data_IF_088409320364
#
_entry.id   IF_088409320364
#
_cell.length_a   1.000
_cell.length_b   1.000
_cell.length_c   1.000
_cell.angle_alpha   90.00
_cell.angle_beta   90.00
_cell.angle_gamma   90.00
#
_symmetry.space_group_name_H-M   'P 1'
#
loop_
_entity.id
_entity.type
_entity.pdbx_description
1 polymer ?
#
# COMPACT_ATOMS: atom_id res chain seq x y z
N UNK A 1 39.55 -18.20 -11.88
CA UNK A 1 38.62 -17.52 -11.40
C UNK A 1 37.97 -18.72 -10.21
N UNK A 2 38.13 -19.38 -8.77
CA UNK A 2 36.78 -19.99 -8.34
C UNK A 2 36.06 -19.08 -7.74
N UNK A 3 34.75 -19.30 -8.39
CA UNK A 3 33.80 -18.36 -7.68
C UNK A 3 33.56 -19.05 -6.11
N UNK A 4 33.37 -17.70 -5.60
CA UNK A 4 33.02 -18.32 -3.80
C UNK A 4 31.80 -19.51 -3.76
N UNK A 5 32.08 -20.46 -3.26
CA UNK A 5 31.31 -21.62 -3.41
C UNK A 5 29.73 -20.94 -2.06
N UNK A 6 30.08 -19.87 -1.56
CA UNK A 6 29.16 -19.65 -0.30
C UNK A 6 28.84 -17.87 -0.51
N UNK A 7 28.11 -17.04 -1.50
CA UNK A 7 27.72 -15.86 -1.48
C UNK A 7 27.48 -15.11 -0.94
N UNK A 8 26.69 -15.80 0.12
CA UNK A 8 25.80 -15.28 1.60
C UNK A 8 26.65 -15.22 2.19
N UNK A 9 28.09 -15.42 2.55
CA UNK A 9 29.15 -14.86 3.54
C UNK A 9 29.61 -13.89 3.45
N UNK A 10 29.22 -13.02 2.73
CA UNK A 10 29.91 -11.21 1.86
C UNK A 10 28.95 -10.71 2.67
N UNK A 11 27.48 -10.92 2.72
CA UNK A 11 26.58 -9.88 3.44
C UNK A 11 26.41 -9.94 4.94
N UNK A 12 27.00 -8.96 5.59
CA UNK A 12 26.51 -8.79 6.74
C UNK A 12 25.63 -9.68 7.77
N UNK A 13 25.73 -10.00 8.68
CA UNK A 13 24.63 -10.73 9.24
C UNK A 13 23.73 -10.21 9.77
N UNK A 14 23.71 -9.04 9.82
CA UNK A 14 21.94 -7.73 10.25
C UNK A 14 21.21 -8.38 8.80
N UNK A 15 21.90 -8.08 7.72
CA UNK A 15 21.20 -8.39 6.33
C UNK A 15 20.66 -9.53 5.94
N UNK A 16 21.61 -10.42 6.41
CA UNK A 16 20.87 -12.24 6.19
C UNK A 16 19.62 -12.44 6.46
N UNK A 17 19.44 -12.38 7.52
CA UNK A 17 17.88 -12.19 8.19
C UNK A 17 17.31 -10.74 8.39
N UNK A 18 16.88 -10.58 7.96
CA UNK A 18 15.72 -9.01 7.26
C UNK A 18 14.58 -9.39 8.60
N UNK A 19 14.21 -10.69 8.75
CA UNK A 19 13.18 -10.40 9.88
C UNK A 19 13.59 -11.05 11.74
N UNK A 20 14.43 -10.93 12.02
CA UNK A 20 14.44 -10.93 13.27
C UNK A 20 15.35 -9.81 14.46
N UNK A 21 15.61 -8.68 13.05
CA UNK A 21 16.18 -7.55 14.31
C UNK A 21 15.33 -6.57 14.51
N UNK A 22 14.34 -5.97 13.75
CA UNK A 22 13.34 -4.83 14.30
C UNK A 22 11.56 -5.38 13.53
N UNK A 23 11.13 -5.30 15.03
CA UNK A 23 9.59 -5.90 14.63
C UNK A 23 9.43 -4.17 14.60
N UNK A 24 8.15 -4.13 13.19
CA UNK A 24 7.84 -3.04 12.44
C UNK A 24 7.08 -2.40 14.21
N UNK A 25 6.08 -0.92 14.25
CA UNK A 25 5.28 -0.76 14.64
C UNK A 25 4.04 -1.13 14.47
N UNK A 26 3.32 -2.23 14.71
CA UNK A 26 1.67 -2.65 14.45
C UNK A 26 0.83 -1.68 14.49
N UNK A 27 0.44 -1.19 13.37
CA UNK A 27 -0.73 -0.65 13.08
C UNK A 27 -1.76 -1.36 12.28
N UNK A 28 -2.91 -0.78 13.57
CA UNK A 28 -4.06 -1.02 13.41
C UNK A 28 -5.55 -0.38 12.34
N UNK A 29 -5.36 -1.25 10.98
CA UNK A 29 -6.32 -0.08 9.89
C UNK A 29 -7.33 -0.43 10.41
N UNK A 30 -8.23 -1.28 11.15
CA UNK A 30 -9.56 -1.41 11.35
C UNK A 30 -9.86 -0.35 12.20
N UNK A 31 -9.35 0.41 13.02
CA UNK A 31 -9.65 1.65 13.76
C UNK A 31 -10.17 2.94 13.03
N UNK A 32 -10.36 2.64 11.99
CA UNK A 32 -10.54 3.71 11.23
C UNK A 32 -9.82 4.40 10.33
N UNK A 33 -9.61 5.29 9.21
CA UNK A 33 -8.73 5.90 8.13
C UNK A 33 -7.85 7.08 9.66
N UNK A 34 -9.04 7.95 10.07
CA UNK A 34 -8.72 9.12 10.77
C UNK A 34 -7.42 8.68 11.98
N UNK A 35 -7.93 7.65 12.73
CA UNK A 35 -7.19 7.06 13.81
C UNK A 35 -5.80 6.39 13.20
N UNK A 36 -5.70 5.90 12.11
CA UNK A 36 -4.60 5.65 11.30
C UNK A 36 -3.89 6.59 11.01
N UNK A 37 -4.16 7.64 10.15
CA UNK A 37 -3.45 8.88 10.38
C UNK A 37 -2.70 9.75 11.23
N UNK A 38 -3.55 9.34 12.22
CA UNK A 38 -3.40 9.97 13.68
C UNK A 38 -2.36 9.39 14.32
N UNK A 39 -2.22 7.91 14.16
CA UNK A 39 -1.05 6.78 14.69
C UNK A 39 0.09 7.00 13.81
N UNK A 40 -0.01 7.45 12.24
CA UNK A 40 1.58 7.60 11.89
C UNK A 40 1.90 8.89 11.80
N UNK A 41 1.27 9.75 11.83
CA UNK A 41 1.61 11.03 11.87
C UNK A 41 3.01 10.96 13.53
N UNK A 42 2.75 10.05 14.33
CA UNK A 42 3.52 10.24 15.60
C UNK A 42 5.39 9.53 15.05
N UNK A 43 5.23 9.33 13.97
CA UNK A 43 6.46 8.52 13.42
C UNK A 43 7.49 9.45 11.99
N UNK A 44 8.41 9.40 12.21
CA UNK A 44 9.43 9.85 11.39
C UNK A 44 9.30 8.97 9.75
N UNK A 45 9.45 9.35 8.86
CA UNK A 45 10.12 8.75 7.17
C UNK A 45 10.53 7.37 7.88
N UNK A 46 10.41 6.59 7.07
CA UNK A 46 11.85 5.56 6.98
C UNK A 46 11.33 4.71 7.89
N UNK A 47 10.49 5.28 9.20
CA UNK A 47 9.53 3.78 10.33
C UNK A 47 9.02 2.96 9.51
N UNK A 48 9.03 1.68 10.27
CA UNK A 48 8.96 0.22 9.55
C UNK A 48 8.09 -0.22 10.60
N UNK A 49 6.52 -0.04 9.52
CA UNK A 49 5.12 -0.79 10.51
C UNK A 49 4.89 -1.58 9.74
N UNK A 50 4.02 -2.62 10.82
CA UNK A 50 3.38 -4.07 10.06
C UNK A 50 2.01 -3.58 10.63
N UNK A 51 1.43 -3.73 9.50
CA UNK A 51 -0.26 -3.26 8.72
C UNK A 51 -1.05 -4.67 9.33
N UNK A 52 -2.14 -4.16 10.30
CA UNK A 52 -2.80 -5.13 10.60
C UNK A 52 -4.30 -4.86 9.76
N UNK A 53 -5.58 -5.24 9.03
CA UNK A 53 -6.85 -4.92 9.19
C UNK A 53 -6.86 -4.93 7.52
N UNK A 54 -8.49 -4.10 7.28
CA UNK A 54 -8.35 -4.34 6.15
C UNK A 54 -7.69 -2.76 5.08
N UNK A 55 -7.53 -3.27 4.12
CA UNK A 55 -6.74 -3.05 2.91
C UNK A 55 -7.39 -2.78 1.52
N UNK A 56 -8.11 -2.05 0.64
CA UNK A 56 -8.55 -1.57 -0.81
C UNK A 56 -7.50 -2.27 -1.55
N UNK A 57 -7.56 -2.78 -2.37
CA UNK A 57 -6.32 -3.23 -3.88
C UNK A 57 -6.73 -2.44 -4.85
N UNK A 58 -6.08 -1.60 -5.50
CA UNK A 58 -7.31 -0.74 -6.96
C UNK A 58 -5.87 -0.53 -7.69
N UNK A 59 -5.93 -0.55 -8.91
CA UNK A 59 -4.55 0.47 -9.68
C UNK A 59 -4.99 0.81 -10.97
N UNK A 60 -4.40 0.58 -12.04
CA UNK A 60 -4.84 2.20 -13.00
C UNK A 60 -5.99 2.01 -13.47
N UNK A 61 -6.60 1.34 -13.63
CA UNK A 61 -8.40 1.15 -14.63
C UNK A 61 -9.53 1.46 -13.87
N UNK A 62 -9.27 0.97 -12.35
CA UNK A 62 -9.79 0.78 -11.13
C UNK A 62 -9.82 2.40 -10.65
N UNK A 63 -8.83 3.13 -10.73
CA UNK A 63 -8.47 4.64 -10.50
C UNK A 63 -9.29 5.71 -11.79
N UNK A 64 -9.15 4.79 -12.97
CA UNK A 64 -9.37 5.79 -14.18
C UNK A 64 -11.04 5.30 -14.29
N UNK A 65 -11.60 4.92 -13.35
CA UNK A 65 -13.15 4.50 -13.46
C UNK A 65 -13.72 5.21 -12.24
N UNK A 66 -13.31 5.18 -11.44
CA UNK A 66 -13.24 6.40 -10.19
C UNK A 66 -13.69 7.47 -10.29
N UNK A 67 -12.27 8.38 -10.87
CA UNK A 67 -12.45 9.58 -11.43
C UNK A 67 -13.79 9.90 -13.00
N UNK A 68 -13.98 9.12 -13.60
CA UNK A 68 -14.89 8.87 -14.47
C UNK A 68 -16.36 8.95 -13.61
N UNK A 69 -16.79 8.60 -12.58
CA UNK A 69 -17.53 8.63 -11.85
C UNK A 69 -17.87 10.09 -11.16
N UNK A 70 -16.26 10.38 -10.43
CA UNK A 70 -16.19 12.22 -10.23
C UNK A 70 -16.67 12.86 -10.94
N UNK A 71 -16.21 12.91 -12.17
CA UNK A 71 -16.26 13.74 -13.13
C UNK A 71 -18.10 13.65 -13.42
N UNK A 72 -18.88 12.77 -13.68
CA UNK A 72 -20.11 12.68 -14.11
C UNK A 72 -21.00 13.05 -12.49
N UNK A 73 -20.21 13.56 -11.74
CA UNK A 73 -21.12 14.41 -10.47
C UNK A 73 -21.29 12.94 -9.21
N UNK A 74 -21.13 11.93 -9.21
CA UNK A 74 -20.89 10.72 -8.62
C UNK A 74 -20.21 10.65 -7.31
N UNK A 75 -20.62 10.62 -5.74
CA UNK A 75 -19.70 10.29 -5.00
C UNK A 75 -18.62 9.40 -5.05
N UNK A 76 -17.62 9.47 -4.00
CA UNK A 76 -16.77 8.40 -3.88
C UNK A 76 -16.93 7.60 -3.07
N UNK A 77 -17.23 6.15 -3.54
CA UNK A 77 -17.64 5.38 -2.80
C UNK A 77 -16.70 5.06 -1.37
N UNK A 78 -18.08 4.84 -0.45
CA UNK A 78 -17.26 4.97 1.43
C UNK A 78 -16.19 3.66 1.06
N UNK A 79 -16.14 2.75 0.56
CA UNK A 79 -14.96 1.08 1.27
C UNK A 79 -13.68 2.18 0.46
N UNK A 80 -13.41 3.19 -0.13
CA UNK A 80 -12.34 3.76 -0.92
C UNK A 80 -12.02 4.72 0.05
N UNK A 81 -13.05 5.93 0.57
CA UNK A 81 -12.48 6.47 1.79
C UNK A 81 -12.39 5.80 3.47
N UNK A 82 -12.91 4.61 3.58
CA UNK A 82 -12.51 4.13 4.91
C UNK A 82 -11.11 3.51 4.98
N UNK A 83 -10.25 3.18 4.12
CA UNK A 83 -9.43 2.38 4.06
C UNK A 83 -8.79 2.59 3.28
N UNK A 84 -7.32 2.16 4.08
CA UNK A 84 -5.80 2.35 2.87
C UNK A 84 -5.97 1.79 1.45
N UNK A 85 -5.53 2.47 0.56
CA UNK A 85 -5.41 1.81 -0.73
C UNK A 85 -3.72 1.26 -1.20
N UNK A 86 -3.47 -0.13 -1.52
CA UNK A 86 -2.69 -0.40 -2.15
C UNK A 86 -2.51 -0.59 -3.48
N UNK A 87 -1.80 -0.02 -3.85
CA UNK A 87 -1.86 -0.07 -5.62
C UNK A 87 -1.22 -1.20 -6.24
N UNK A 88 -2.17 -2.58 -6.21
CA UNK A 88 -1.87 -3.83 -6.95
C UNK A 88 -2.88 -4.62 -7.64
N UNK A 89 -2.36 -5.50 -8.01
CA UNK A 89 -3.46 -6.37 -8.60
C UNK A 89 -2.92 -7.88 -8.47
N UNK A 90 -4.18 -8.39 -8.08
CA UNK A 90 -3.75 -10.34 -7.59
C UNK A 90 -3.93 -11.08 -8.90
N UNK A 91 -2.43 -11.50 -8.96
CA UNK A 91 -2.60 -12.92 -10.01
C UNK A 91 -3.85 -13.98 -9.61
N UNK A 92 -3.79 -14.57 -10.84
CA UNK A 92 -4.75 -16.00 -10.54
C UNK A 92 -4.64 -16.66 -9.26
N UNK A 93 -5.57 -16.90 -8.44
CA UNK A 93 -4.73 -17.49 -7.08
C UNK A 93 -4.81 -19.43 -7.18
N UNK A 94 -3.70 -19.44 -7.15
CA UNK A 94 -3.54 -21.28 -6.85
C UNK A 94 -4.74 -21.79 -5.96
N UNK A 95 -4.98 -23.28 -6.13
CA UNK A 95 -5.53 -24.35 -5.13
C UNK A 95 -4.87 -23.79 -3.77
N UNK A 96 -5.76 -24.32 -2.91
CA UNK A 96 -5.44 -24.09 -1.29
C UNK A 96 -4.93 -22.61 -1.14
N UNK A 97 -4.67 -21.99 -1.83
CA UNK A 97 -4.28 -20.25 -1.20
C UNK A 97 -4.96 -19.57 -0.99
N UNK A 98 -5.23 -18.50 -0.14
CA UNK A 98 -5.93 -17.41 0.33
C UNK A 98 -6.13 -16.48 -1.20
N UNK A 99 -5.00 -15.85 -1.52
CA UNK A 99 -4.90 -15.51 -2.83
C UNK A 99 -3.64 -15.68 -3.82
N UNK A 100 -3.78 -15.01 -4.77
CA UNK A 100 -2.35 -15.08 -5.83
C UNK A 100 -1.86 -14.07 -5.46
N UNK A 101 -0.44 -14.43 -6.00
CA UNK A 101 0.58 -13.08 -5.73
C UNK A 101 0.25 -12.28 -5.81
N UNK A 102 0.26 -10.78 -5.15
CA UNK A 102 -0.12 -9.30 -4.84
C UNK A 102 1.36 -8.83 -5.60
N UNK A 103 1.48 -8.41 -6.45
CA UNK A 103 2.49 -7.27 -7.11
C UNK A 103 2.27 -5.78 -7.00
N UNK A 104 2.53 -5.16 -6.32
CA UNK A 104 2.55 -4.02 -6.22
C UNK A 104 3.22 -3.31 -7.53
N UNK A 105 2.42 -2.36 -7.68
CA UNK A 105 2.79 -1.82 -9.15
C UNK A 105 3.14 -0.08 -8.92
N UNK A 106 3.79 0.16 -9.75
CA UNK A 106 4.71 1.54 -9.67
C UNK A 106 3.97 3.17 -9.61
N UNK A 107 3.68 3.24 -8.06
CA UNK A 107 3.33 4.27 -7.33
C UNK A 107 2.76 5.53 -8.12
N UNK A 108 4.03 5.93 -8.95
CA UNK A 108 3.90 7.19 -9.83
C UNK A 108 2.71 7.26 -10.98
N UNK A 109 2.25 6.11 -11.20
CA UNK A 109 1.23 5.83 -12.22
C UNK A 109 -0.32 6.21 -11.37
N UNK A 110 -0.63 6.59 -10.39
CA UNK A 110 -1.97 6.93 -9.88
C UNK A 110 -1.05 8.05 -9.30
N UNK A 111 -0.11 8.96 -9.60
CA UNK A 111 -0.05 10.45 -8.69
C UNK A 111 -0.85 11.37 -9.62
N UNK A 112 -1.55 11.48 -10.80
CA UNK A 112 -2.08 12.37 -11.38
C UNK A 112 -4.03 12.17 -10.28
N UNK A 113 -4.16 11.14 -9.71
CA UNK A 113 -5.87 11.24 -9.04
C UNK A 113 -5.38 11.20 -7.47
N UNK A 114 -4.12 11.44 -7.31
CA UNK A 114 -3.86 11.40 -5.72
C UNK A 114 -4.39 13.26 -5.27
N UNK A 115 -4.34 13.84 -5.71
CA UNK A 115 -5.23 15.31 -5.14
C UNK A 115 -6.58 15.46 -5.13
N UNK A 116 -7.27 15.16 -6.59
CA UNK A 116 -8.89 14.92 -6.56
C UNK A 116 -9.33 13.91 -5.57
N UNK A 117 -9.03 12.87 -5.56
CA UNK A 117 -9.55 11.54 -4.25
C UNK A 117 -9.07 11.59 -3.35
N UNK A 118 -8.04 12.73 -2.66
CA UNK A 118 -7.98 13.28 -1.18
C UNK A 118 -8.64 14.24 -0.83
N UNK A 119 -9.30 14.83 -2.06
CA UNK A 119 -10.45 15.97 -2.14
C UNK A 119 -11.58 15.39 -1.62
N UNK A 120 -11.95 14.66 -1.86
CA UNK A 120 -13.10 13.73 -1.88
C UNK A 120 -12.85 12.89 -0.29
N UNK A 121 -11.49 12.92 0.37
CA UNK A 121 -11.68 11.88 1.12
C UNK A 121 -11.14 10.41 1.25
N UNK A 122 -10.59 10.22 0.26
CA UNK A 122 -10.09 8.95 -0.41
C UNK A 122 -8.77 8.81 -0.32
N UNK A 123 -7.92 7.77 -0.75
CA UNK A 123 -6.56 7.81 -1.08
C UNK A 123 -5.60 8.41 -0.20
N UNK A 124 -6.28 8.76 1.43
CA UNK A 124 -5.40 9.24 2.58
C UNK A 124 -4.18 8.80 2.86
N UNK A 125 -4.17 7.16 3.39
CA UNK A 125 -3.08 6.32 3.34
C UNK A 125 -3.08 5.37 1.95
N UNK A 126 -1.85 5.43 1.53
CA UNK A 126 -1.45 4.79 0.08
C UNK A 126 -0.36 3.87 0.19
N UNK A 127 -0.47 2.45 -0.13
CA UNK A 127 0.56 2.05 -0.40
C UNK A 127 0.60 1.66 -1.71
N UNK A 128 2.14 1.32 -2.17
CA UNK A 128 2.47 1.33 -3.11
C UNK A 128 4.52 0.64 -3.26
N UNK A 129 4.73 0.54 -4.61
CA UNK A 129 6.67 0.76 -4.50
C UNK A 129 6.89 1.57 -5.26
N UNK A 130 8.10 2.15 -5.42
CA UNK A 130 8.58 3.37 -5.93
C UNK A 130 8.38 4.58 -5.51
N UNK A 131 8.92 5.58 -6.47
CA UNK A 131 9.17 7.07 -5.38
C UNK A 131 7.33 7.35 -6.29
N UNK A 132 7.12 9.03 -5.60
CA UNK A 132 6.17 9.42 -6.10
C UNK A 132 6.70 10.67 -6.61
N UNK A 133 5.85 11.78 -7.02
CA UNK A 133 5.90 12.77 -7.73
C UNK A 133 6.06 13.94 -6.61
N UNK A 134 6.47 14.88 -6.84
CA UNK A 134 6.01 16.89 -6.12
C UNK A 134 4.71 16.80 -6.23
N UNK A 135 3.50 16.48 -6.94
CA UNK A 135 2.35 16.59 -7.04
C UNK A 135 1.99 15.61 -6.17
N UNK A 136 2.17 14.83 -5.56
CA UNK A 136 1.91 13.43 -4.11
C UNK A 136 2.34 14.57 -3.01
N UNK A 137 3.29 14.82 -2.58
CA UNK A 137 3.83 15.62 -1.63
C UNK A 137 3.08 16.50 -1.40
N UNK A 138 2.89 17.61 -2.71
CA UNK A 138 2.09 18.75 -2.31
C UNK A 138 0.16 18.31 -1.81
N UNK A 139 -0.46 17.43 -2.17
CA UNK A 139 -1.86 16.77 -2.08
C UNK A 139 -1.36 16.13 -0.98
N UNK A 140 -0.63 15.89 -0.32
CA UNK A 140 -0.76 14.99 0.92
C UNK A 140 -0.53 15.91 2.24
N UNK A 141 0.52 17.23 2.07
CA UNK A 141 0.79 18.32 2.46
C UNK A 141 -0.60 19.10 2.90
N UNK A 142 -1.99 19.05 1.67
CA UNK A 142 -2.81 20.28 1.58
C UNK A 142 -4.36 19.34 2.54
N UNK A 143 -4.17 17.67 2.02
CA UNK A 143 -4.92 17.49 2.62
C UNK A 143 -4.81 15.98 3.80
N UNK A 144 -3.69 15.88 4.08
CA UNK A 144 -3.23 15.05 5.62
C UNK A 144 -3.28 13.46 4.72
N UNK A 145 -2.17 13.23 3.94
CA UNK A 145 -2.31 12.04 3.47
C UNK A 145 -1.07 11.39 3.81
N UNK A 146 -0.93 10.30 3.23
CA UNK A 146 0.45 9.56 3.79
C UNK A 146 0.93 8.60 2.58
N UNK A 147 1.94 7.81 2.30
CA UNK A 147 2.76 7.10 1.66
C UNK A 147 3.45 6.15 1.86
N UNK A 148 3.04 4.98 2.31
CA UNK A 148 3.72 3.80 2.65
C UNK A 148 4.78 3.26 1.28
N UNK A 149 5.90 3.45 1.47
CA UNK A 149 6.53 2.27 1.08
C UNK A 149 6.48 0.55 0.90
N UNK A 150 6.42 -0.22 0.53
CA UNK A 150 6.26 -1.58 0.49
C UNK A 150 7.55 -2.36 -0.28
N UNK A 151 8.26 -3.05 0.55
CA UNK A 151 9.41 -3.66 0.12
C UNK A 151 9.39 -4.82 -0.84
N UNK A 152 10.26 -4.26 -2.08
CA UNK A 152 10.02 -4.99 -3.48
C UNK A 152 10.83 -6.29 -3.52
N UNK A 153 10.15 -7.08 -4.17
CA UNK A 153 10.53 -8.81 -4.29
C UNK A 153 9.67 -9.55 -3.51
N UNK A 154 8.72 -9.47 -2.48
CA UNK A 154 8.39 -10.28 -1.51
C UNK A 154 6.86 -10.32 -1.95
N UNK A 155 6.72 -9.86 -2.59
CA UNK A 155 4.80 -10.11 -3.30
C UNK A 155 4.34 -11.50 -3.33
N UNK A 156 5.31 -12.42 -3.37
CA UNK A 156 4.95 -14.10 -2.90
C UNK A 156 5.04 -14.23 -1.58
N UNK A 157 5.93 -13.99 -1.15
CA UNK A 157 5.72 -14.40 0.25
C UNK A 157 4.79 -13.32 1.00
N UNK A 158 4.71 -12.10 0.62
CA UNK A 158 3.32 -11.07 1.37
C UNK A 158 2.09 -12.04 1.63
N UNK A 159 1.69 -12.81 -0.08
CA UNK A 159 0.63 -13.25 -0.73
C UNK A 159 0.46 -14.77 0.57
N UNK A 160 1.62 -15.23 0.64
CA UNK A 160 1.72 -16.07 1.14
C UNK A 160 1.18 -16.30 3.09
N UNK A 161 2.20 -15.04 3.86
CA UNK A 161 2.16 -15.15 4.84
C UNK A 161 0.98 -13.59 5.35
N UNK A 162 1.02 -12.63 4.61
CA UNK A 162 0.31 -11.55 5.42
C UNK A 162 -0.93 -11.49 5.02
N UNK A 163 -1.39 -12.29 3.72
CA UNK A 163 -3.09 -11.84 3.30
C UNK A 163 -3.82 -13.01 3.61
N UNK A 164 -4.69 -12.58 4.45
CA UNK A 164 -5.69 -14.02 5.37
C UNK A 164 -7.02 -13.73 4.48
N UNK A 165 -7.76 -13.19 3.53
CA UNK A 165 -8.82 -13.00 2.73
C UNK A 165 -8.50 -12.34 1.59
N UNK A 166 -8.95 -12.39 0.62
CA UNK A 166 -9.92 -11.33 -0.71
C UNK A 166 -10.55 -11.89 -0.84
N UNK A 167 -11.80 -10.39 -1.43
CA UNK A 167 -13.15 -10.28 -1.98
C UNK A 167 -12.98 -9.34 -2.97
N UNK A 168 -13.48 -9.68 -4.47
CA UNK A 168 -14.07 -8.85 -5.15
C UNK A 168 -15.12 -7.69 -4.99
N UNK A 169 -14.54 -6.29 -4.52
CA UNK A 169 -15.93 -5.73 -4.42
C UNK A 169 -16.61 -4.86 -5.44
N UNK A 170 -15.65 -4.29 -6.50
CA UNK A 170 -16.10 -3.83 -7.86
C UNK A 170 -15.23 -4.24 -8.55
N UNK A 171 -16.13 -4.30 -10.22
CA UNK A 171 -15.59 -4.40 -11.36
C UNK A 171 -15.17 -5.83 -11.55
N UNK A 172 -15.75 -6.62 -11.08
CA UNK A 172 -15.26 -8.37 -11.11
C UNK A 172 -14.20 -8.62 -12.78
N UNK A 173 -15.50 -8.14 -14.02
CA UNK A 173 -15.16 -8.52 -15.35
C UNK A 173 -13.53 -7.97 -15.59
N UNK A 174 -12.84 -6.75 -14.91
CA UNK A 174 -11.59 -6.72 -14.97
C UNK A 174 -10.64 -7.33 -14.46
N UNK A 175 -10.71 -8.55 -13.52
CA UNK A 175 -9.55 -9.03 -12.82
C UNK A 175 -8.58 -8.90 -12.11
N UNK A 176 -7.34 -9.03 -12.47
CA UNK A 176 -6.23 -8.21 -11.61
C UNK A 176 -6.63 -6.67 -11.72
N UNK A 177 -7.43 -6.32 -12.27
CA UNK A 177 -7.77 -4.85 -12.25
C UNK A 177 -8.58 -4.06 -11.89
N UNK A 178 -9.63 -4.82 -11.11
CA UNK A 178 -11.07 -5.20 -10.30
C UNK A 178 -10.82 -4.59 -8.93
N UNK A 179 -11.76 -3.90 -8.23
CA UNK A 179 -11.37 -3.44 -7.31
C UNK A 179 -11.48 -4.71 -5.95
N UNK A 180 -10.40 -4.77 -5.43
CA UNK A 180 -10.36 -6.06 -4.60
C UNK A 180 -10.44 -5.22 -3.08
N UNK A 181 -10.98 -6.24 -1.94
CA UNK A 181 -10.43 -5.83 0.16
C UNK A 181 -9.98 -7.10 0.52
N UNK A 182 -8.90 -6.68 0.74
CA UNK A 182 -7.89 -7.82 1.35
C UNK A 182 -7.99 -7.87 3.15
N UNK A 183 -7.69 -8.88 3.35
CA UNK A 183 -7.67 -8.40 4.89
C UNK A 183 -5.97 -9.34 5.26
N UNK A 184 -5.20 -8.31 5.79
CA UNK A 184 -4.21 -8.76 6.32
C UNK A 184 -3.32 -8.91 7.79
N UNK A 185 -2.16 -9.44 8.02
CA UNK A 185 -1.37 -9.63 9.06
C UNK A 185 -0.38 -9.72 9.38
N UNK A 186 0.33 -8.88 9.75
CA UNK A 186 2.07 -8.65 9.61
C UNK A 186 2.45 -8.17 8.41
N UNK A 187 1.93 -7.25 7.91
CA UNK A 187 1.92 -6.62 6.28
C UNK A 187 3.19 -5.58 6.68
N UNK A 188 4.60 -5.90 5.91
CA UNK A 188 5.54 -4.82 6.46
C UNK A 188 5.65 -3.97 5.25
N UNK A 189 5.36 -2.90 5.63
CA UNK A 189 5.20 -1.38 4.86
C UNK A 189 7.06 -0.45 6.01
N UNK A 190 7.01 0.56 5.19
CA UNK A 190 7.69 2.07 5.81
C UNK A 190 7.44 3.04 5.21
N UNK A 191 7.27 4.10 6.23
CA UNK A 191 6.64 5.68 6.04
C UNK A 191 7.65 6.34 5.01
N UNK A 192 7.17 6.63 3.65
CA UNK A 192 8.03 6.61 2.42
C UNK A 192 7.79 8.41 2.68
N UNK A 193 6.69 8.72 2.38
CA UNK A 193 6.01 10.13 2.81
C UNK A 193 4.84 10.72 3.59
N UNK A 194 5.10 11.53 4.44
CA UNK A 194 4.06 12.19 5.45
C UNK A 194 3.58 13.40 5.30
N UNK A 195 3.03 14.21 5.60
CA UNK A 195 2.06 15.63 5.63
C UNK A 195 2.87 16.62 6.63
N UNK A 196 3.86 16.30 7.30
CA UNK A 196 4.94 16.82 8.00
C UNK A 196 5.28 18.68 7.02
N UNK A 197 4.49 19.87 7.65
CA UNK A 197 5.44 20.81 6.95
C UNK A 197 6.35 20.54 7.22
N UNK A 198 7.98 20.77 7.09
CA UNK A 198 9.34 21.31 7.75
C UNK A 198 8.83 22.24 8.91
N UNK A 199 8.87 22.57 10.04
CA UNK A 199 9.18 23.54 11.16
C UNK A 199 9.49 24.73 10.19
N UNK A 200 9.17 25.95 10.11
CA UNK A 200 9.57 27.15 9.76
C UNK A 200 10.90 27.60 10.76
#
# INVERSE_FOLDING_TARGET
>A
EKMDENPTELIPEELRNPGEGTKGIEIDLDKGIDAVRAELSKYPVSTRVNLKGTIIVARDIAHAKLKARLDAGEEMPEYFKNHPILYAGPAKTPEGYPCGSMGPTTANRMDPYVDEFQDHGASLVMIAKGNRGDIVTEACKKHGGFYLGTIGGVAAVLSKSSIKSIECVEYPELGMEAIWKITVEDFPAFLSLIHISEPT
#
